data_IF_659304371357
#
_entry.id   IF_659304371357
#
_cell.length_a   1.000
_cell.length_b   1.000
_cell.length_c   1.000
_cell.angle_alpha   90.00
_cell.angle_beta   90.00
_cell.angle_gamma   90.00
#
_symmetry.space_group_name_H-M   'P 1'
#
loop_
_entity.id
_entity.type
_entity.pdbx_description
1 polymer ?
#
# COMPACT_ATOMS: atom_id res chain seq x y z
N UNK A 1 -27.95 7.21 -16.37
CA UNK A 1 -27.62 6.26 -17.95
C UNK A 1 -26.51 6.79 -18.62
N UNK A 2 -25.48 7.20 -17.42
CA UNK A 2 -24.78 8.48 -18.45
C UNK A 2 -22.89 7.87 -17.80
N UNK A 3 -22.93 6.70 -17.32
CA UNK A 3 -21.48 6.64 -16.45
C UNK A 3 -20.76 5.47 -16.73
N UNK A 4 -21.66 4.34 -17.89
CA UNK A 4 -21.04 3.21 -18.43
C UNK A 4 -20.02 3.66 -19.35
N UNK A 5 -20.14 4.68 -20.01
CA UNK A 5 -18.97 4.93 -21.65
C UNK A 5 -17.58 5.38 -21.04
N UNK A 6 -17.58 6.09 -19.49
CA UNK A 6 -16.52 6.94 -18.90
C UNK A 6 -16.09 5.80 -18.52
N UNK A 7 -16.02 4.85 -17.74
CA UNK A 7 -15.94 3.58 -17.03
C UNK A 7 -14.77 3.01 -17.69
N UNK A 8 -15.63 2.70 -19.17
CA UNK A 8 -14.90 2.07 -20.35
C UNK A 8 -14.01 2.95 -20.82
N UNK A 9 -13.57 4.09 -21.05
CA UNK A 9 -12.92 4.91 -21.69
C UNK A 9 -11.64 4.65 -20.51
N UNK A 10 -11.79 4.71 -19.35
CA UNK A 10 -10.86 4.85 -18.24
C UNK A 10 -10.16 3.76 -18.40
N UNK A 11 -11.06 2.84 -18.09
CA UNK A 11 -10.06 1.26 -18.37
C UNK A 11 -9.36 0.82 -19.63
N UNK A 12 -9.84 0.93 -20.18
CA UNK A 12 -9.03 0.86 -21.24
C UNK A 12 -7.91 1.75 -21.88
N UNK A 13 -7.56 3.14 -21.12
CA UNK A 13 -6.53 4.05 -20.72
C UNK A 13 -5.62 3.28 -19.64
N UNK A 14 -6.20 2.91 -19.20
CA UNK A 14 -5.17 1.84 -17.69
C UNK A 14 -4.42 1.05 -18.65
N UNK A 15 -5.45 -0.10 -19.06
CA UNK A 15 -4.69 -1.34 -19.98
C UNK A 15 -3.72 -0.74 -21.33
N UNK A 16 -4.24 0.03 -21.80
CA UNK A 16 -3.02 0.48 -23.18
C UNK A 16 -2.32 1.37 -22.40
N UNK A 17 -2.44 1.53 -21.16
CA UNK A 17 -0.56 2.23 -20.34
C UNK A 17 0.06 0.92 -19.63
N UNK A 18 -0.66 0.32 -18.95
CA UNK A 18 0.11 -1.12 -19.17
C UNK A 18 0.85 -1.88 -19.63
N UNK A 19 0.19 -1.97 -21.67
CA UNK A 19 0.59 -2.55 -22.48
C UNK A 19 2.16 -1.45 -23.39
N UNK A 20 1.80 -0.04 -23.16
CA UNK A 20 3.10 0.41 -23.33
C UNK A 20 4.13 1.13 -22.29
N UNK A 21 3.77 0.84 -20.90
CA UNK A 21 4.51 0.51 -20.11
C UNK A 21 5.98 -0.56 -20.07
N UNK A 22 5.16 -1.85 -20.61
CA UNK A 22 5.93 -3.38 -20.93
C UNK A 22 6.37 -2.94 -22.48
N UNK A 23 6.21 -2.48 -23.61
CA UNK A 23 6.72 -2.26 -24.31
C UNK A 23 8.07 -1.00 -24.75
N UNK A 24 7.38 -0.04 -23.36
CA UNK A 24 8.62 0.96 -23.53
C UNK A 24 9.74 0.75 -22.73
N UNK A 25 9.67 -0.52 -21.78
CA UNK A 25 10.90 -1.44 -21.04
C UNK A 25 11.13 -1.73 -21.92
N UNK A 26 10.86 -2.81 -22.73
CA UNK A 26 11.57 -3.58 -23.60
C UNK A 26 12.40 -2.74 -25.11
N UNK A 27 11.74 -1.55 -25.29
CA UNK A 27 12.78 -1.07 -26.33
C UNK A 27 13.87 0.37 -26.02
N UNK A 28 14.02 -0.03 -24.32
CA UNK A 28 14.39 1.66 -23.36
C UNK A 28 13.78 2.61 -23.59
N UNK A 29 12.71 3.05 -23.94
CA UNK A 29 12.19 4.03 -23.97
C UNK A 29 12.20 4.73 -23.03
N UNK A 30 12.62 5.71 -21.94
CA UNK A 30 13.03 5.49 -20.68
C UNK A 30 11.84 6.68 -20.50
N UNK A 31 11.85 7.79 -21.48
CA UNK A 31 10.96 9.28 -21.10
C UNK A 31 9.30 8.55 -21.44
N UNK A 32 9.13 7.60 -22.23
CA UNK A 32 7.74 6.80 -22.21
C UNK A 32 7.60 6.22 -21.49
N UNK A 33 8.45 5.36 -20.59
CA UNK A 33 8.32 4.69 -19.06
C UNK A 33 7.90 5.50 -18.23
N UNK A 34 8.45 6.20 -18.02
CA UNK A 34 8.00 7.13 -16.94
C UNK A 34 6.80 8.15 -16.89
N UNK A 35 6.21 8.35 -18.15
CA UNK A 35 4.70 8.49 -18.61
C UNK A 35 3.87 7.63 -18.25
N UNK A 36 4.22 6.54 -18.63
CA UNK A 36 3.62 5.44 -18.29
C UNK A 36 3.12 4.74 -17.07
N UNK A 37 4.45 4.76 -16.34
CA UNK A 37 4.41 5.21 -14.39
C UNK A 37 3.35 5.74 -14.06
N UNK A 38 4.07 6.84 -14.06
CA UNK A 38 2.93 8.32 -13.40
C UNK A 38 1.52 7.88 -14.14
N UNK A 39 0.70 7.68 -14.99
CA UNK A 39 -0.60 7.70 -16.02
C UNK A 39 -1.18 6.53 -14.66
N UNK A 40 0.08 5.32 -14.88
CA UNK A 40 -0.52 4.32 -13.09
C UNK A 40 -0.75 4.59 -12.28
N UNK A 41 0.11 5.27 -11.72
CA UNK A 41 0.11 5.92 -10.40
C UNK A 41 -1.43 6.72 -9.94
N UNK A 42 -1.50 7.79 -10.94
CA UNK A 42 -2.84 8.48 -10.99
C UNK A 42 -3.92 7.41 -11.47
N UNK A 43 -4.06 6.34 -11.76
CA UNK A 43 -5.49 5.93 -12.13
C UNK A 43 -5.00 4.08 -11.26
N UNK A 44 -4.66 3.85 -10.14
CA UNK A 44 -4.51 2.69 -9.48
C UNK A 44 -5.74 2.66 -8.56
N UNK A 45 -6.60 1.16 -9.04
CA UNK A 45 -7.83 0.77 -8.98
C UNK A 45 -8.06 -0.57 -8.64
N UNK A 46 -8.72 -0.94 -7.10
CA UNK A 46 -8.84 -2.36 -6.70
C UNK A 46 -8.59 -3.64 -7.92
N UNK A 47 -9.70 -3.20 -8.77
CA UNK A 47 -9.53 -4.19 -9.61
C UNK A 47 -8.15 -5.13 -10.58
N UNK A 48 -7.66 -3.59 -11.14
CA UNK A 48 -6.26 -3.40 -11.44
C UNK A 48 -4.96 -3.60 -10.96
N UNK A 49 -4.96 -3.25 -9.62
CA UNK A 49 -3.67 -3.03 -8.96
C UNK A 49 -2.95 -3.71 -8.61
N UNK A 50 -3.52 -5.61 -8.87
CA UNK A 50 -3.04 -6.77 -8.43
C UNK A 50 -1.91 -6.77 -10.15
N UNK A 51 -2.60 -6.45 -11.03
CA UNK A 51 -1.76 -6.65 -12.55
C UNK A 51 -0.77 -5.46 -12.55
N UNK A 52 -1.32 -4.19 -12.09
CA UNK A 52 0.07 -3.09 -12.54
C UNK A 52 0.69 -3.57 -11.44
N UNK A 53 0.68 -3.87 -10.39
CA UNK A 53 1.97 -4.25 -9.17
C UNK A 53 2.73 -5.16 -9.78
N UNK A 54 2.27 -6.22 -10.81
CA UNK A 54 3.00 -7.54 -11.00
C UNK A 54 3.56 -6.88 -12.35
N UNK A 55 3.44 -6.25 -13.07
CA UNK A 55 4.22 -5.26 -14.13
C UNK A 55 5.20 -4.27 -13.62
N UNK A 56 4.99 -3.56 -12.54
CA UNK A 56 5.66 -2.60 -12.18
C UNK A 56 6.67 -3.68 -11.24
N UNK A 57 6.57 -4.71 -10.59
CA UNK A 57 7.76 -5.19 -10.86
C UNK A 57 8.59 -5.95 -11.77
N UNK A 58 7.89 -6.29 -12.55
CA UNK A 58 8.62 -6.85 -14.38
C UNK A 58 9.13 -5.90 -14.71
N UNK A 59 9.07 -4.80 -14.58
CA UNK A 59 9.43 -3.61 -15.59
C UNK A 59 10.80 -2.73 -14.31
N UNK A 60 10.56 -3.08 -13.36
CA UNK A 60 11.64 -2.49 -12.11
C UNK A 60 11.13 -0.97 -12.07
N UNK A 61 9.49 -0.57 -12.15
CA UNK A 61 9.35 0.64 -11.80
C UNK A 61 9.11 0.64 -10.49
N UNK A 62 10.02 0.82 -9.66
CA UNK A 62 9.98 1.50 -8.06
C UNK A 62 8.76 2.31 -7.94
N UNK A 63 8.23 3.51 -8.01
CA UNK A 63 7.86 4.42 -8.04
C UNK A 63 6.10 3.94 -7.99
N UNK A 64 5.67 3.12 -9.12
CA UNK A 64 4.50 2.69 -9.08
C UNK A 64 4.54 1.79 -8.38
N UNK A 65 5.47 0.46 -7.84
CA UNK A 65 5.39 -0.66 -6.94
C UNK A 65 5.22 0.07 -6.28
N UNK A 66 5.81 1.08 -5.51
CA UNK A 66 5.89 1.94 -3.93
C UNK A 66 4.29 2.42 -3.79
N UNK A 67 3.40 3.00 -4.66
CA UNK A 67 2.04 3.12 -4.86
C UNK A 67 1.34 2.11 -4.64
N UNK A 68 1.14 1.25 -5.56
CA UNK A 68 0.47 -0.12 -5.65
C UNK A 68 0.82 -0.85 -4.03
N UNK A 69 1.92 -0.78 -3.31
CA UNK A 69 1.76 -1.66 -2.36
C UNK A 69 1.24 -0.71 -1.30
N UNK A 70 1.43 0.37 -1.15
CA UNK A 70 0.52 1.42 -0.17
C UNK A 70 -0.97 1.38 -0.40
N UNK A 71 -1.06 1.18 -1.64
CA UNK A 71 -2.72 1.09 -1.63
C UNK A 71 -3.26 -0.01 -1.18
N UNK A 72 -2.47 -1.64 -1.66
CA UNK A 72 -3.12 -2.90 -1.38
C UNK A 72 -2.91 -2.30 0.38
N UNK A 73 -1.92 -2.31 0.77
CA UNK A 73 -1.53 -2.41 2.27
C UNK A 73 -2.34 -1.70 3.52
N UNK A 74 -3.59 -1.61 2.64
CA UNK A 74 -4.81 -0.67 3.74
C UNK A 74 -5.47 -2.11 4.24
N UNK A 75 -6.42 -2.42 4.59
CA UNK A 75 -6.81 -3.36 4.83
C UNK A 75 -8.38 -3.67 4.62
N UNK A 76 -8.78 -2.22 4.12
CA UNK A 76 -10.06 -2.44 3.24
C UNK A 76 -9.95 -3.20 2.00
N UNK A 77 -8.82 -2.41 1.04
CA UNK A 77 -8.40 -2.97 -0.26
C UNK A 77 -7.60 -3.87 -0.30
N UNK A 78 -6.70 -4.34 0.66
CA UNK A 78 -6.54 -5.58 0.77
C UNK A 78 -7.51 -6.59 0.47
N UNK A 79 -8.62 -6.38 1.33
CA UNK A 79 -9.39 -7.72 1.57
C UNK A 79 -10.38 -7.61 0.11
N UNK A 80 -10.33 -6.71 -0.77
CA UNK A 80 -10.88 -6.34 -1.69
C UNK A 80 -10.18 -7.35 -3.20
N UNK A 81 -8.80 -6.56 -2.60
CA UNK A 81 -7.65 -7.15 -3.90
C UNK A 81 -7.48 -8.26 -3.72
N UNK A 82 -7.23 -9.63 -2.72
CA UNK A 82 -8.03 -10.70 -2.55
C UNK A 82 -8.62 -11.53 -3.29
N UNK A 83 -9.64 -10.61 -3.51
CA UNK A 83 -11.22 -11.57 -4.26
C UNK A 83 -11.05 -11.14 -5.50
N UNK A 84 -10.17 -10.72 -6.34
CA UNK A 84 -9.89 -10.22 -7.74
C UNK A 84 -9.10 -11.55 -8.62
N UNK A 85 -9.48 -11.86 -9.64
CA UNK A 85 -8.49 -12.75 -10.43
C UNK A 85 -7.11 -11.91 -10.56
N UNK A 86 -7.22 -10.85 -10.40
CA UNK A 86 -5.98 -9.86 -10.90
C UNK A 86 -4.68 -11.02 -9.66
N UNK A 87 -5.30 -10.79 -8.56
CA UNK A 87 -4.17 -11.67 -6.97
C UNK A 87 -4.13 -12.39 -7.35
N UNK A 88 -4.92 -13.15 -8.16
CA UNK A 88 -4.47 -14.79 -8.55
C UNK A 88 -3.77 -14.77 -9.43
N UNK A 89 -3.57 -14.03 -10.42
CA UNK A 89 -2.17 -13.56 -11.39
C UNK A 89 -1.05 -13.09 -10.52
N UNK A 90 -1.09 -12.03 -9.49
CA UNK A 90 0.34 -11.53 -9.28
C UNK A 90 0.42 -12.69 -8.44
N UNK A 91 0.38 -13.83 -7.56
CA UNK A 91 0.65 -15.18 -6.86
C UNK A 91 1.82 -16.00 -7.80
N UNK A 92 0.76 -16.00 -9.08
CA UNK A 92 1.90 -17.01 -10.31
C UNK A 92 2.89 -16.39 -10.62
N UNK A 93 3.23 -14.99 -11.53
CA UNK A 93 3.61 -14.05 -11.91
C UNK A 93 4.89 -13.20 -11.27
N UNK A 94 4.36 -13.41 -9.58
CA UNK A 94 5.22 -12.51 -8.68
C UNK A 94 5.35 -12.96 -7.49
N UNK A 95 5.79 -13.76 -7.16
CA UNK A 95 5.36 -14.48 -5.44
C UNK A 95 6.29 -13.85 -4.44
N UNK A 96 7.67 -13.26 -5.11
CA UNK A 96 8.57 -12.26 -4.44
C UNK A 96 7.95 -11.10 -3.47
N UNK A 97 6.58 -10.60 -4.46
CA UNK A 97 6.19 -9.50 -4.02
C UNK A 97 5.33 -9.49 -3.20
N UNK A 98 4.27 -10.67 -3.46
CA UNK A 98 3.54 -10.91 -2.27
C UNK A 98 4.50 -11.05 -0.46
N UNK A 99 5.73 -11.02 -0.55
CA UNK A 99 6.17 -11.14 1.05
C UNK A 99 6.28 -9.79 0.77
N UNK A 100 7.04 -9.35 0.09
CA UNK A 100 6.97 -7.52 0.36
C UNK A 100 5.62 -6.75 1.13
N UNK A 101 4.82 -7.40 0.09
CA UNK A 101 3.57 -6.84 0.79
C UNK A 101 3.41 -7.36 2.07
N UNK A 102 3.74 -8.30 2.76
CA UNK A 102 3.57 -9.02 4.09
C UNK A 102 3.86 -7.88 4.91
N UNK A 103 5.44 -8.31 4.55
CA UNK A 103 6.05 -7.32 5.15
C UNK A 103 5.81 -5.60 5.39
N UNK A 104 5.14 -5.23 3.91
CA UNK A 104 4.43 -3.91 4.60
C UNK A 104 3.03 -3.93 5.23
N UNK A 105 2.27 -4.58 5.03
CA UNK A 105 1.36 -5.29 6.04
C UNK A 105 1.62 -4.63 7.86
N UNK A 106 2.71 -5.92 7.85
CA UNK A 106 2.75 -5.91 9.49
C UNK A 106 3.75 -4.84 9.60
N UNK A 107 4.45 -4.25 9.34
CA UNK A 107 5.16 -2.76 9.19
C UNK A 107 3.74 -1.43 9.83
N UNK A 108 2.54 -1.11 9.06
CA UNK A 108 1.59 -0.58 9.21
C UNK A 108 1.07 -0.71 10.73
N UNK A 109 0.95 -1.93 11.02
CA UNK A 109 0.36 -2.62 12.11
C UNK A 109 1.16 -1.70 13.74
N UNK A 110 2.56 -1.56 13.39
CA UNK A 110 3.65 -0.71 14.23
C UNK A 110 3.28 0.34 14.38
N UNK A 111 3.06 1.20 13.61
CA UNK A 111 2.92 2.62 14.01
C UNK A 111 1.06 2.91 15.03
N UNK A 112 0.16 2.19 14.36
CA UNK A 112 -0.98 2.23 15.44
C UNK A 112 -1.06 1.92 16.72
N UNK A 113 0.18 0.98 17.22
CA UNK A 113 0.20 0.71 18.76
C UNK A 113 1.43 1.90 19.72
N UNK A 114 2.30 2.17 18.91
CA UNK A 114 2.48 3.60 19.04
C UNK A 114 2.04 5.19 19.65
N UNK A 115 1.11 5.00 19.06
CA UNK A 115 -0.29 5.81 19.06
C UNK A 115 -0.73 5.78 20.11
N UNK A 116 -1.25 4.60 20.76
CA UNK A 116 -2.08 4.60 21.83
C UNK A 116 -1.46 4.43 22.66
N UNK A 117 -0.13 4.18 22.90
CA UNK A 117 0.50 4.13 24.35
C UNK A 117 0.79 5.52 24.91
N UNK A 118 0.25 6.41 23.96
CA UNK A 118 1.00 8.25 24.55
C UNK A 118 -0.30 8.53 24.89
N UNK A 119 -1.42 8.07 24.39
CA UNK A 119 -2.90 8.48 25.03
C UNK A 119 -3.39 7.83 26.40
N UNK A 120 -2.92 6.78 26.80
CA UNK A 120 -3.19 5.96 28.22
C UNK A 120 -2.24 6.75 29.27
N UNK A 121 -1.27 6.67 29.49
CA UNK A 121 -0.38 7.57 30.31
C UNK A 121 -0.22 8.64 30.96
N UNK A 122 -1.28 9.20 30.53
CA UNK A 122 -1.61 10.78 30.94
C UNK A 122 -3.06 10.75 32.01
N UNK A 123 -3.28 9.57 32.46
CA UNK A 123 -4.91 9.70 33.22
C UNK A 123 -4.26 9.12 34.60
N UNK A 124 -3.02 8.47 35.27
CA UNK A 124 -2.58 8.13 36.15
C UNK A 124 -1.18 8.27 36.84
N UNK A 125 -1.16 9.48 36.91
CA UNK A 125 0.01 10.25 37.72
C UNK A 125 -0.84 10.96 39.05
N UNK A 126 -1.60 10.10 39.73
CA UNK A 126 -2.23 10.25 40.88
C UNK A 126 -1.14 11.18 41.94
N UNK A 127 -0.64 12.47 41.80
CA UNK A 127 -0.27 13.13 42.77
C UNK A 127 -0.69 13.57 43.91
N UNK A 128 -0.64 13.29 44.81
CA UNK A 128 -1.16 13.19 46.38
C UNK A 128 -0.06 15.01 47.11
N UNK A 129 -1.19 15.86 47.38
CA UNK A 129 -0.92 17.06 47.52
C UNK A 129 0.00 17.54 48.69
N UNK A 130 0.24 15.86 49.71
CA UNK A 130 1.04 15.99 50.92
C UNK A 130 2.40 15.23 50.63
N UNK A 131 3.30 15.66 49.81
CA UNK A 131 5.03 15.44 50.00
C UNK A 131 5.47 15.20 51.73
N UNK A 132 5.45 13.87 51.89
CA UNK A 132 5.52 13.28 53.26
C UNK A 132 5.95 11.59 53.09
N UNK A 133 6.88 11.71 52.10
CA UNK A 133 7.80 10.35 52.48
C UNK A 133 8.09 9.66 53.92
N UNK A 134 6.87 8.54 54.87
CA UNK A 134 7.82 8.60 55.81
C UNK A 134 8.76 6.91 55.55
N UNK A 135 9.99 7.43 55.88
CA UNK A 135 10.86 6.23 55.75
C UNK A 135 10.49 5.13 57.09
N UNK A 136 10.33 4.18 56.81
CA UNK A 136 10.06 3.22 58.05
C UNK A 136 11.45 2.93 58.47
N UNK A 137 10.97 3.31 59.93
CA UNK A 137 12.27 3.09 60.79
C UNK A 137 12.28 1.47 61.27
N UNK A 138 13.09 0.22 60.89
CA UNK A 138 13.58 -0.83 61.71
C UNK A 138 13.54 -0.81 62.79
N UNK A 139 12.81 -0.92 64.03
CA UNK A 139 13.20 -1.72 65.29
C UNK A 139 12.30 -2.72 66.12
#
# INVERSE_FOLDING_TARGET
MQDLFGLNSKWASTLMAQHLLAAADRYALERLRLLCEAKLCDDVAINTVATTLALAEQHHCFQLKDVCLKFIGLPENLRAVMQTDGYEHLKESCPSVLSELLQYVARIGEHSVKSRAYHYDLYLDGSDVNGRRVKQRLY
#
